data_IF_015556174026
#
_entry.id   IF_015556174026
#
_cell.length_a   1.000
_cell.length_b   1.000
_cell.length_c   1.000
_cell.angle_alpha   90.00
_cell.angle_beta   90.00
_cell.angle_gamma   90.00
#
_symmetry.space_group_name_H-M   'P 1'
#
loop_
_entity.id
_entity.type
_entity.pdbx_description
1 polymer ?
#
# COMPACT_ATOMS: atom_id res chain seq x y z
N UNK A 1 -47.58 -14.06 47.74
CA UNK A 1 -47.40 -13.45 49.22
C UNK A 1 -46.17 -12.27 48.19
N UNK A 2 -46.63 -11.23 48.48
CA UNK A 2 -47.82 -10.18 48.56
C UNK A 2 -47.94 -8.77 48.04
N UNK A 3 -48.98 -8.56 47.02
CA UNK A 3 -49.84 -7.72 46.38
C UNK A 3 -49.51 -6.41 46.69
N UNK A 4 -50.00 -5.49 46.29
CA UNK A 4 -50.46 -4.10 46.85
C UNK A 4 -50.00 -3.14 46.14
N UNK A 5 -50.67 -2.02 45.48
CA UNK A 5 -51.76 -1.47 45.20
C UNK A 5 -51.56 -0.18 44.08
N UNK A 6 -52.77 -0.25 43.43
CA UNK A 6 -52.66 1.16 42.17
C UNK A 6 -53.71 2.45 43.04
N UNK A 7 -52.86 3.35 42.96
CA UNK A 7 -54.16 4.67 43.48
C UNK A 7 -53.84 6.03 42.24
N UNK A 8 -55.29 5.86 41.51
CA UNK A 8 -55.67 6.75 40.83
C UNK A 8 -55.92 7.91 41.63
N UNK A 9 -55.71 9.29 40.80
CA UNK A 9 -56.34 10.62 41.64
C UNK A 9 -56.86 11.32 40.07
N UNK A 10 -57.87 11.42 40.18
CA UNK A 10 -58.47 12.21 39.06
C UNK A 10 -58.44 13.47 39.40
N UNK A 11 -58.43 14.91 39.22
CA UNK A 11 -59.25 16.17 39.38
C UNK A 11 -59.07 16.79 37.90
N UNK A 12 -60.41 17.08 38.34
CA UNK A 12 -61.45 17.68 36.88
C UNK A 12 -61.40 19.72 36.71
N UNK A 13 -61.33 20.02 35.64
CA UNK A 13 -60.84 21.87 35.60
C UNK A 13 -60.72 22.37 34.75
N UNK A 14 -61.68 22.40 33.58
CA UNK A 14 -61.16 23.26 32.06
C UNK A 14 -61.87 24.36 32.58
N UNK A 15 -60.61 25.80 31.96
CA UNK A 15 -61.39 26.69 32.15
C UNK A 15 -60.42 27.43 30.39
N UNK A 16 -61.39 27.94 29.59
CA UNK A 16 -60.62 28.30 28.64
C UNK A 16 -59.70 29.75 28.47
N UNK A 17 -58.62 29.71 27.55
CA UNK A 17 -57.80 31.03 27.46
C UNK A 17 -58.01 31.51 26.47
N UNK A 18 -58.32 33.02 26.45
CA UNK A 18 -58.02 33.63 25.07
C UNK A 18 -56.98 33.85 24.13
N UNK A 19 -57.11 33.68 23.03
CA UNK A 19 -56.48 33.81 22.53
C UNK A 19 -55.65 35.52 22.18
N UNK A 20 -54.72 35.75 22.21
CA UNK A 20 -53.65 37.39 21.95
C UNK A 20 -52.85 37.11 20.76
N UNK A 21 -53.36 37.83 19.35
CA UNK A 21 -52.56 37.37 18.88
C UNK A 21 -50.97 38.45 18.88
N UNK A 22 -50.24 37.68 18.99
CA UNK A 22 -48.36 38.12 18.55
C UNK A 22 -48.12 38.49 17.48
N UNK A 23 -48.01 39.72 16.68
CA UNK A 23 -47.28 40.36 15.22
C UNK A 23 -45.69 39.83 15.67
N UNK A 24 -45.64 38.79 14.27
CA UNK A 24 -44.40 39.51 14.27
C UNK A 24 -43.34 37.70 14.39
N UNK A 25 -43.74 36.60 14.03
CA UNK A 25 -43.32 35.33 13.58
C UNK A 25 -42.68 35.33 12.29
N UNK A 26 -41.28 35.28 11.98
CA UNK A 26 -40.67 34.93 10.86
C UNK A 26 -41.26 33.20 11.17
N UNK A 27 -41.50 32.95 9.83
CA UNK A 27 -41.75 31.54 9.03
C UNK A 27 -40.76 30.88 9.83
N UNK A 28 -40.67 30.14 10.87
CA UNK A 28 -39.83 28.80 10.95
C UNK A 28 -38.76 27.67 9.70
N UNK A 29 -39.63 28.08 8.71
CA UNK A 29 -39.32 27.11 7.55
C UNK A 29 -38.15 28.38 6.79
N UNK A 30 -38.29 29.44 7.16
CA UNK A 30 -37.40 30.18 6.53
C UNK A 30 -35.47 30.18 7.10
N UNK A 31 -35.99 30.34 8.62
CA UNK A 31 -34.69 29.56 9.36
C UNK A 31 -34.25 28.35 9.32
N UNK A 32 -35.14 27.20 9.09
CA UNK A 32 -34.67 26.07 8.63
C UNK A 32 -34.01 25.92 7.55
N UNK A 33 -34.06 26.20 6.13
CA UNK A 33 -33.64 26.36 4.79
C UNK A 33 -31.94 27.43 5.16
N UNK A 34 -32.11 28.02 5.63
CA UNK A 34 -30.78 28.85 5.53
C UNK A 34 -30.12 28.32 6.37
N UNK A 35 -30.31 27.78 7.88
CA UNK A 35 -29.00 27.06 8.62
C UNK A 35 -29.25 25.47 7.51
N UNK A 36 -29.81 25.14 6.46
CA UNK A 36 -29.37 24.03 5.74
C UNK A 36 -28.42 24.16 4.56
N UNK A 37 -28.84 25.98 4.53
CA UNK A 37 -27.74 25.63 3.31
C UNK A 37 -26.38 26.47 3.57
N UNK A 38 -26.42 26.80 5.39
CA UNK A 38 -25.32 27.12 6.22
C UNK A 38 -24.47 25.69 5.88
N UNK A 39 -24.86 24.47 6.82
CA UNK A 39 -24.66 23.43 6.89
C UNK A 39 -24.05 22.89 5.50
N UNK A 40 -24.39 22.64 4.56
CA UNK A 40 -24.10 22.45 2.85
C UNK A 40 -23.34 23.20 2.36
N UNK A 41 -22.94 24.43 2.58
CA UNK A 41 -21.71 25.49 2.20
C UNK A 41 -20.48 24.90 3.04
N UNK A 42 -20.34 24.56 4.22
CA UNK A 42 -19.19 23.39 4.98
C UNK A 42 -19.09 22.47 3.98
N UNK A 43 -18.63 22.63 2.98
CA UNK A 43 -17.45 22.05 2.62
C UNK A 43 -16.51 22.21 2.91
N UNK A 44 -15.64 20.83 3.11
CA UNK A 44 -14.01 21.17 3.93
C UNK A 44 -13.38 21.60 2.86
N UNK A 45 -12.92 22.62 2.90
CA UNK A 45 -12.39 23.28 2.16
C UNK A 45 -10.92 22.59 2.22
N UNK A 46 -10.68 21.86 1.09
CA UNK A 46 -9.20 21.18 1.62
C UNK A 46 -8.58 22.46 1.20
N UNK A 47 -7.61 22.51 2.56
CA UNK A 47 -6.36 23.52 2.47
C UNK A 47 -5.59 23.49 1.49
N UNK A 48 -5.27 24.02 0.51
CA UNK A 48 -4.40 24.20 -0.36
C UNK A 48 -2.88 23.93 0.47
N UNK A 49 -1.88 23.53 0.11
CA UNK A 49 -0.87 23.11 0.58
C UNK A 49 0.35 24.08 -0.25
N UNK A 50 1.06 24.75 0.45
CA UNK A 50 2.72 24.29 -0.22
C UNK A 50 3.82 24.25 0.54
N UNK A 51 5.11 23.09 -0.02
CA UNK A 51 5.54 22.77 1.26
C UNK A 51 7.45 23.22 0.46
N UNK A 52 8.12 23.97 1.33
CA UNK A 52 9.12 24.56 0.90
C UNK A 52 10.69 24.00 1.47
N UNK A 53 11.56 22.92 0.82
CA UNK A 53 12.50 22.89 1.54
C UNK A 53 13.97 23.41 1.04
N UNK A 54 15.05 23.36 1.84
CA UNK A 54 16.10 23.82 1.50
C UNK A 54 16.58 23.05 0.45
N UNK A 55 16.50 21.68 0.49
CA UNK A 55 16.55 20.65 -1.11
C UNK A 55 15.12 19.58 -1.05
N UNK A 56 14.68 20.07 -2.29
CA UNK A 56 13.57 19.05 -2.64
C UNK A 56 14.24 18.04 -3.67
N UNK A 57 13.97 16.60 -3.17
CA UNK A 57 14.53 15.36 -4.33
C UNK A 57 12.99 15.43 -4.98
N UNK A 58 12.63 15.73 -6.11
CA UNK A 58 11.55 15.85 -6.95
C UNK A 58 11.22 14.12 -7.07
N UNK A 59 12.73 13.10 -7.53
CA UNK A 59 12.52 12.47 -8.12
C UNK A 59 11.98 12.00 -9.81
N UNK A 60 12.08 13.55 -10.65
CA UNK A 60 11.68 13.38 -11.89
C UNK A 60 13.18 14.56 -12.72
N UNK A 61 14.07 15.01 -11.78
CA UNK A 61 15.14 15.32 -12.37
C UNK A 61 16.08 15.44 -11.10
N UNK A 62 17.00 16.31 -11.40
CA UNK A 62 18.30 16.90 -10.27
C UNK A 62 17.49 17.69 -8.87
N UNK A 63 18.05 17.54 -7.88
CA UNK A 63 17.45 18.59 -6.76
C UNK A 63 17.09 19.39 -6.88
N UNK A 64 16.52 20.13 -6.46
CA UNK A 64 15.70 21.61 -6.43
C UNK A 64 16.37 22.06 -4.86
N UNK A 65 16.99 22.93 -4.99
CA UNK A 65 17.60 23.69 -3.92
C UNK A 65 16.96 25.38 -3.59
N UNK A 66 16.35 25.00 -2.43
CA UNK A 66 15.41 26.02 -2.05
C UNK A 66 13.88 25.60 -3.03
N UNK A 67 13.44 24.66 -3.03
CA UNK A 67 12.79 24.31 -3.56
C UNK A 67 11.17 24.30 -3.17
N UNK A 68 10.07 24.66 -4.28
CA UNK A 68 8.93 24.72 -3.61
C UNK A 68 7.88 23.77 -4.51
N UNK A 69 6.88 23.15 -3.72
CA UNK A 69 6.20 22.21 -4.13
C UNK A 69 4.23 23.06 -3.78
N UNK A 70 3.76 22.99 -4.68
CA UNK A 70 2.51 23.59 -4.61
C UNK A 70 1.33 22.43 -4.84
N UNK A 71 0.39 22.29 -4.13
CA UNK A 71 -0.65 21.18 -4.22
C UNK A 71 -1.65 21.71 -3.60
N UNK A 72 -2.64 21.82 -4.77
CA UNK A 72 -3.92 22.61 -5.13
C UNK A 72 -5.40 22.05 -3.82
N UNK A 73 -6.08 21.81 -4.29
CA UNK A 73 -7.53 21.99 -3.40
C UNK A 73 -8.07 20.23 -3.70
N UNK A 74 -7.69 20.07 -4.69
CA UNK A 74 -8.06 18.83 -5.61
C UNK A 74 -7.38 17.43 -4.91
N UNK A 75 -6.20 18.28 -4.17
CA UNK A 75 -5.00 17.20 -3.74
C UNK A 75 -4.19 16.89 -4.49
N UNK A 76 -4.05 17.33 -5.85
CA UNK A 76 -2.83 17.15 -6.85
C UNK A 76 -1.94 18.12 -6.97
N UNK A 77 -0.32 17.85 -6.98
CA UNK A 77 0.60 18.70 -7.25
C UNK A 77 0.30 19.60 -8.78
N UNK A 78 0.30 21.33 -8.51
CA UNK A 78 -0.28 21.90 -9.66
C UNK A 78 1.74 22.47 -9.66
N UNK A 79 2.50 22.60 -9.05
CA UNK A 79 3.67 23.27 -9.24
C UNK A 79 4.92 22.86 -8.30
N UNK A 80 5.96 22.36 -8.90
CA UNK A 80 7.15 22.07 -9.14
C UNK A 80 8.41 23.20 -9.37
N UNK A 81 9.03 23.70 -8.51
CA UNK A 81 10.28 24.48 -8.74
C UNK A 81 10.75 25.20 -7.72
N UNK A 82 12.08 26.21 -8.42
CA UNK A 82 12.79 27.06 -7.11
C UNK A 82 11.46 27.97 -6.63
N UNK A 83 12.12 28.86 -5.04
CA UNK A 83 11.06 29.59 -4.77
C UNK A 83 11.56 30.82 -5.33
N UNK A 84 11.96 30.74 -6.01
CA UNK A 84 12.46 32.24 -7.17
C UNK A 84 11.11 32.11 -8.13
N UNK A 85 11.17 30.87 -8.64
CA UNK A 85 10.07 30.70 -10.13
C UNK A 85 8.76 30.08 -9.66
N UNK A 86 8.75 29.82 -8.15
CA UNK A 86 7.08 28.85 -7.63
C UNK A 86 7.02 29.84 -6.80
N UNK A 87 5.99 31.21 -7.31
CA UNK A 87 5.57 32.08 -5.61
C UNK A 87 4.28 31.30 -5.24
N UNK A 88 4.47 30.88 -3.44
CA UNK A 88 3.46 30.29 -3.00
C UNK A 88 2.10 31.88 -2.99
N UNK A 89 1.13 31.33 -3.44
CA UNK A 89 -0.18 32.40 -3.60
C UNK A 89 -0.99 32.36 -1.88
N UNK A 90 -1.08 34.01 -1.31
CA UNK A 90 -1.59 33.79 -0.37
C UNK A 90 -3.16 32.62 -0.36
N UNK A 91 -3.32 32.05 0.78
CA UNK A 91 -4.48 31.01 1.14
C UNK A 91 -3.65 29.91 1.10
N UNK A 92 -2.56 29.58 0.93
CA UNK A 92 -1.60 28.12 1.46
C UNK A 92 -0.98 28.51 2.34
N UNK A 93 -1.55 26.98 3.01
CA UNK A 93 -0.72 26.65 4.12
C UNK A 93 0.61 26.42 3.81
N UNK A 94 1.38 27.31 4.01
CA UNK A 94 3.28 27.00 4.20
C UNK A 94 3.56 25.93 5.08
N UNK A 95 4.36 24.68 4.67
CA UNK A 95 4.77 23.84 5.81
C UNK A 95 6.60 24.19 4.68
N UNK A 96 8.03 23.84 5.90
CA UNK A 96 8.98 24.47 5.86
C UNK A 96 9.68 22.70 6.35
N UNK A 97 11.04 22.51 5.64
CA UNK A 97 11.74 21.43 6.18
C UNK A 97 12.92 21.57 5.38
N UNK A 98 14.38 21.18 5.84
CA UNK A 98 15.40 21.21 5.42
C UNK A 98 15.37 19.97 4.06
N UNK A 99 15.35 19.16 3.88
CA UNK A 99 14.74 17.87 2.94
C UNK A 99 13.38 18.16 2.79
N UNK A 100 12.83 17.89 1.25
CA UNK A 100 11.76 17.03 0.64
C UNK A 100 11.56 16.19 0.05
N UNK A 101 11.22 15.41 -0.01
CA UNK A 101 11.04 13.87 -1.09
C UNK A 101 9.64 13.55 -1.68
N UNK A 102 8.86 13.06 -2.38
CA UNK A 102 7.67 12.04 -2.13
C UNK A 102 7.54 11.59 -1.37
N UNK A 103 6.31 11.20 -0.66
CA UNK A 103 5.99 10.11 0.07
C UNK A 103 6.50 8.88 -0.12
N UNK A 104 7.03 8.05 0.94
CA UNK A 104 7.59 7.01 0.36
C UNK A 104 6.40 6.01 -0.31
N UNK A 105 6.92 5.19 -0.33
CA UNK A 105 6.51 3.53 -0.97
C UNK A 105 6.62 2.26 -0.65
N UNK A 106 6.41 1.87 0.44
CA UNK A 106 6.66 0.17 0.70
C UNK A 106 6.19 -0.54 -0.21
N UNK A 107 7.27 -1.42 -1.19
CA UNK A 107 7.20 -2.30 -2.35
C UNK A 107 6.25 -3.24 -1.66
N UNK A 108 6.32 -3.87 -0.69
CA UNK A 108 5.46 -4.98 0.13
C UNK A 108 5.66 -4.81 1.68
N UNK A 109 4.50 -5.17 2.30
CA UNK A 109 4.25 -5.24 3.99
C UNK A 109 2.97 -5.84 4.12
N UNK A 110 2.83 -6.39 4.95
CA UNK A 110 1.49 -7.11 5.77
C UNK A 110 0.90 -6.05 6.56
N UNK A 111 1.26 -4.47 6.72
CA UNK A 111 0.27 -3.56 7.61
C UNK A 111 -0.66 -3.10 7.07
N UNK A 112 -2.26 -3.19 7.95
CA UNK A 112 -3.27 -3.40 7.84
C UNK A 112 -3.91 -4.20 8.00
N UNK A 113 -3.38 -5.73 7.55
CA UNK A 113 -3.69 -6.76 7.54
C UNK A 113 -2.90 -7.92 8.89
N UNK A 114 -2.15 -7.31 9.05
CA UNK A 114 -1.27 -7.74 10.82
C UNK A 114 -1.30 -6.40 11.88
N UNK A 115 -1.69 -6.48 12.42
CA UNK A 115 -1.49 -5.93 13.47
C UNK A 115 -0.41 -5.74 14.63
N UNK A 116 -0.08 -4.73 15.27
CA UNK A 116 0.88 -4.42 16.21
C UNK A 116 0.84 -5.51 17.13
N UNK A 117 -0.23 -5.95 17.95
CA UNK A 117 -0.21 -6.72 19.25
C UNK A 117 0.58 -8.08 18.87
N UNK A 118 0.14 -8.37 17.51
CA UNK A 118 0.68 -9.63 17.29
C UNK A 118 -0.19 -11.14 17.77
N UNK A 119 -1.45 -10.96 17.77
CA UNK A 119 -2.50 -11.29 18.45
C UNK A 119 -2.95 -12.48 17.76
N UNK A 120 -3.57 -13.44 17.38
CA UNK A 120 -4.30 -14.41 16.53
C UNK A 120 -5.90 -13.50 15.99
N UNK A 121 -6.07 -13.07 16.53
CA UNK A 121 -7.32 -11.72 16.31
C UNK A 121 -6.71 -10.71 15.52
N UNK A 122 -5.59 -10.42 15.14
CA UNK A 122 -5.09 -9.48 14.35
C UNK A 122 -4.23 -9.59 13.66
N UNK A 123 -4.15 -11.30 13.21
CA UNK A 123 -3.54 -11.93 12.13
C UNK A 123 -4.04 -12.35 10.96
N UNK A 124 -4.42 -11.46 10.39
CA UNK A 124 -5.42 -11.49 9.12
C UNK A 124 -4.43 -11.84 7.62
N UNK A 125 -3.56 -11.76 7.64
CA UNK A 125 -2.53 -11.86 6.68
C UNK A 125 -1.87 -13.49 6.28
N UNK A 126 -2.10 -14.21 7.06
CA UNK A 126 -1.74 -15.62 7.08
C UNK A 126 -3.44 -16.37 7.03
N UNK A 127 -3.10 -17.07 6.42
CA UNK A 127 -4.27 -18.51 6.07
C UNK A 127 -3.81 -19.64 5.28
N UNK A 128 -3.81 -20.78 6.01
CA UNK A 128 -2.98 -21.68 5.41
C UNK A 128 -4.21 -22.91 5.29
N UNK A 129 -5.28 -22.61 5.71
CA UNK A 129 -6.46 -24.52 5.28
C UNK A 129 -5.98 -24.71 4.29
N UNK A 130 -5.68 -24.35 3.22
CA UNK A 130 -5.32 -24.73 1.38
C UNK A 130 -3.97 -24.69 0.93
N UNK A 131 -3.23 -24.93 0.07
CA UNK A 131 -2.21 -24.50 -0.30
C UNK A 131 -2.41 -23.44 -1.58
N UNK A 132 -3.84 -23.22 -1.83
CA UNK A 132 -3.87 -22.27 -3.36
C UNK A 132 -5.36 -21.85 -2.89
N UNK A 133 -4.89 -21.04 -2.64
CA UNK A 133 -6.62 -19.42 -2.43
C UNK A 133 -5.99 -18.22 -3.12
N UNK A 134 -6.27 -18.08 -4.29
CA UNK A 134 -5.96 -17.34 -4.68
C UNK A 134 -7.04 -16.37 -4.94
N UNK A 135 -8.19 -16.24 -4.43
CA UNK A 135 -10.00 -15.52 -4.81
C UNK A 135 -9.70 -15.13 -3.01
N UNK A 136 -8.59 -14.97 -2.30
CA UNK A 136 -8.42 -14.32 -0.98
C UNK A 136 -8.39 -13.44 -1.32
N UNK A 137 -9.13 -11.88 -0.91
CA UNK A 137 -8.81 -10.45 -1.47
C UNK A 137 -8.26 -10.09 -0.01
N UNK A 138 -7.12 -9.26 -0.12
CA UNK A 138 -6.58 -8.05 1.08
C UNK A 138 -7.37 -6.95 1.32
N UNK A 139 -8.09 -6.74 0.52
CA UNK A 139 -9.55 -5.64 0.48
C UNK A 139 -9.67 -5.78 1.79
N UNK A 140 -10.45 -7.21 1.97
CA UNK A 140 -11.82 -7.81 2.60
C UNK A 140 -11.64 -8.02 4.04
N UNK A 141 -9.65 -7.94 4.37
CA UNK A 141 -9.78 -8.07 5.48
C UNK A 141 -8.29 -6.86 5.93
N UNK A 142 -8.40 -5.97 5.38
CA UNK A 142 -7.54 -4.55 5.61
C UNK A 142 -8.03 -3.30 6.49
N UNK A 143 -7.63 -3.21 7.92
CA UNK A 143 -7.99 -2.45 8.78
C UNK A 143 -7.18 -1.01 8.44
N UNK A 144 -7.62 0.35 7.83
CA UNK A 144 -7.19 1.09 7.32
C UNK A 144 -6.77 1.97 8.93
N UNK A 145 -7.20 1.68 9.82
CA UNK A 145 -7.20 1.99 11.33
C UNK A 145 -6.32 1.64 12.46
N UNK A 146 -5.26 0.38 11.70
CA UNK A 146 -4.51 -0.25 12.48
C UNK A 146 -3.45 0.67 12.45
N UNK A 147 -2.96 1.10 14.11
CA UNK A 147 -1.84 1.25 14.10
C UNK A 147 -0.58 1.57 13.83
N UNK A 148 -0.26 0.41 13.66
CA UNK A 148 0.90 0.41 12.22
C UNK A 148 0.91 1.36 11.14
N UNK A 149 -0.36 1.41 10.54
CA UNK A 149 -0.60 2.57 9.61
C UNK A 149 -0.23 3.83 9.47
N UNK A 150 -0.84 4.01 10.93
CA UNK A 150 -0.43 5.55 11.27
C UNK A 150 0.89 5.52 11.60
N UNK A 151 1.65 4.39 12.11
CA UNK A 151 3.02 4.73 12.23
C UNK A 151 3.88 4.58 10.79
N UNK A 152 3.30 4.19 9.72
CA UNK A 152 4.21 4.28 8.87
C UNK A 152 3.82 5.59 7.76
N UNK A 153 2.70 5.65 8.11
CA UNK A 153 2.19 7.45 7.60
C UNK A 153 3.52 8.09 8.67
N UNK A 154 3.72 8.87 9.63
CA UNK A 154 4.16 9.40 10.58
C UNK A 154 5.49 9.32 9.79
N UNK A 155 5.95 8.47 9.57
CA UNK A 155 7.73 8.03 8.94
C UNK A 155 7.57 8.50 7.48
N UNK A 156 6.81 8.83 7.10
CA UNK A 156 6.95 9.37 5.66
C UNK A 156 6.67 8.97 4.59
N UNK A 157 5.82 7.15 5.05
CA UNK A 157 5.47 6.56 4.49
C UNK A 157 3.57 6.47 4.11
N UNK A 158 3.36 6.84 2.55
CA UNK A 158 1.94 7.29 1.77
C UNK A 158 1.64 6.16 1.51
N UNK A 159 2.70 5.40 0.73
CA UNK A 159 1.89 4.20 0.03
C UNK A 159 2.06 2.65 0.44
N UNK A 160 1.26 2.18 0.19
CA UNK A 160 2.22 0.45 0.71
C UNK A 160 1.29 -0.12 0.09
N UNK A 161 1.90 -1.33 -0.73
CA UNK A 161 1.47 -2.52 -1.06
C UNK A 161 1.48 -3.79 -0.36
N UNK A 162 0.21 -3.56 -0.09
CA UNK A 162 0.19 -4.99 1.13
C UNK A 162 -1.19 -6.17 1.06
N UNK A 163 -1.10 -7.50 1.71
CA UNK A 163 -1.86 -8.02 1.28
C UNK A 163 -0.96 -9.49 2.41
N UNK A 164 -1.37 -10.74 1.42
CA UNK A 164 -1.45 -11.78 2.65
C UNK A 164 0.14 -12.73 2.41
N UNK A 165 0.45 -12.64 3.70
CA UNK A 165 2.30 -13.26 3.43
C UNK A 165 2.47 -14.29 2.95
N UNK A 166 3.36 -14.46 2.82
CA UNK A 166 4.18 -15.98 2.15
C UNK A 166 3.94 -17.27 3.13
N UNK A 167 2.76 -17.54 3.05
CA UNK A 167 2.65 -18.73 3.90
C UNK A 167 1.86 -20.13 3.40
N UNK A 168 1.76 -19.93 2.46
CA UNK A 168 1.00 -20.77 0.93
C UNK A 168 1.83 -20.71 -0.10
N UNK A 169 1.10 -21.71 -1.05
CA UNK A 169 1.72 -21.77 -2.16
C UNK A 169 0.82 -20.50 -3.06
N UNK A 170 -0.28 -20.74 -2.86
CA UNK A 170 -0.81 -19.37 -3.36
C UNK A 170 -1.58 -18.79 -2.27
N UNK A 171 -1.22 -18.04 -1.38
CA UNK A 171 -2.30 -17.33 -0.26
C UNK A 171 -3.01 -16.17 -0.46
N UNK A 172 -2.79 -15.95 -1.56
CA UNK A 172 -4.15 -14.86 -1.98
C UNK A 172 -3.81 -13.50 -2.40
N UNK A 173 -4.35 -12.65 -2.56
CA UNK A 173 -4.10 -11.42 -3.37
C UNK A 173 -3.47 -10.16 -2.43
N UNK A 174 -2.84 -9.19 -3.07
CA UNK A 174 -2.56 -7.94 -2.64
C UNK A 174 -3.44 -6.75 -3.01
N UNK A 175 -2.92 -5.73 -2.49
CA UNK A 175 -3.60 -4.42 -2.96
C UNK A 175 -2.82 -3.28 -2.24
N UNK A 176 -2.72 -2.43 -3.07
CA UNK A 176 -2.49 -0.53 -3.12
C UNK A 176 -3.01 0.27 -2.36
N UNK A 177 -2.49 0.76 -1.34
CA UNK A 177 -3.51 1.63 -0.42
C UNK A 177 -2.77 2.69 0.14
N UNK A 178 -3.43 4.35 0.17
CA UNK A 178 -2.73 5.28 0.87
C UNK A 178 -2.89 4.91 2.51
N UNK A 179 -1.98 5.37 3.38
CA UNK A 179 -1.76 5.09 4.70
C UNK A 179 -2.56 6.14 5.17
N UNK A 180 -4.16 6.76 5.14
CA UNK A 180 -4.94 7.66 4.73
C UNK A 180 -5.89 6.96 4.69
N UNK A 181 -7.06 7.80 5.28
CA UNK A 181 -8.71 6.95 5.40
C UNK A 181 -8.92 6.10 6.63
N UNK A 182 -10.32 5.80 7.17
CA UNK A 182 -10.62 5.46 7.98
C UNK A 182 -11.33 4.05 7.72
N UNK A 183 -11.59 3.67 6.96
CA UNK A 183 -11.94 2.79 6.51
C UNK A 183 -11.22 2.41 4.39
N UNK A 184 -11.66 1.11 4.17
CA UNK A 184 -10.43 0.48 3.25
C UNK A 184 -10.80 1.07 1.66
N UNK A 185 -12.08 1.93 1.75
CA UNK A 185 -12.32 1.81 0.40
C UNK A 185 -12.07 3.46 0.36
N UNK A 186 -11.59 4.41 1.26
CA UNK A 186 -10.90 5.60 1.21
C UNK A 186 -9.49 5.19 0.95
N UNK A 187 -9.22 4.36 1.26
CA UNK A 187 -7.69 4.14 1.54
C UNK A 187 -7.02 3.31 -0.07
N UNK A 188 -7.89 2.77 -0.87
CA UNK A 188 -7.42 2.13 -1.71
C UNK A 188 -7.33 2.43 -2.78
N UNK A 189 -6.03 2.34 -3.18
CA UNK A 189 -5.43 2.57 -4.53
C UNK A 189 -5.81 1.61 -5.57
N UNK A 190 -5.68 0.50 -5.40
CA UNK A 190 -5.35 -0.68 -6.28
C UNK A 190 -6.02 -1.74 -5.26
N UNK A 191 -7.27 -2.31 -5.78
CA UNK A 191 -8.01 -3.35 -4.92
C UNK A 191 -7.46 -4.84 -5.12
N UNK A 192 -6.63 -4.77 -6.06
CA UNK A 192 -6.71 -6.32 -6.50
C UNK A 192 -5.15 -6.09 -7.45
N UNK A 193 -3.55 -5.83 -6.92
CA UNK A 193 -2.48 -5.61 -7.60
C UNK A 193 -1.87 -6.36 -7.84
N UNK A 194 -1.98 -7.56 -7.64
CA UNK A 194 -1.48 -9.00 -7.78
C UNK A 194 -1.94 -10.09 -7.22
N UNK A 195 -1.76 -11.76 -7.34
CA UNK A 195 -1.73 -12.78 -7.06
C UNK A 195 -0.40 -13.14 -6.22
N UNK A 196 -0.18 -13.52 -5.25
CA UNK A 196 0.96 -13.83 -4.46
C UNK A 196 1.19 -15.35 -4.58
N UNK A 197 1.92 -15.69 -4.79
CA UNK A 197 3.07 -16.93 -4.87
C UNK A 197 3.87 -17.18 -4.14
N UNK A 198 4.44 -18.23 -3.32
CA UNK A 198 5.51 -18.73 -2.44
C UNK A 198 6.11 -19.70 -3.00
N UNK A 199 7.38 -19.73 -3.68
CA UNK A 199 8.49 -20.76 -3.60
C UNK A 199 9.48 -20.78 -3.30
N UNK A 200 9.34 -21.54 -1.88
CA UNK A 200 10.63 -21.89 -0.72
C UNK A 200 9.77 -22.59 0.10
N UNK A 201 10.36 -22.60 1.40
CA UNK A 201 10.01 -23.44 2.43
C UNK A 201 8.70 -22.73 3.05
N UNK A 202 8.28 -21.66 2.86
CA UNK A 202 7.02 -21.02 3.69
C UNK A 202 5.81 -21.49 2.64
N UNK A 203 5.78 -21.42 1.30
CA UNK A 203 5.18 -22.11 0.41
C UNK A 203 4.98 -23.49 0.52
N UNK A 204 5.59 -24.20 1.49
CA UNK A 204 5.29 -25.58 1.34
C UNK A 204 4.81 -25.93 2.67
N UNK A 205 3.50 -27.06 2.73
CA UNK A 205 2.72 -27.46 3.87
C UNK A 205 3.72 -28.16 4.41
N UNK A 206 3.64 -27.91 5.81
CA UNK A 206 4.17 -28.95 6.95
C UNK A 206 4.24 -30.64 6.44
N UNK A 207 5.03 -31.11 7.50
CA UNK A 207 5.16 -32.77 7.32
C UNK A 207 4.14 -33.40 7.09
N UNK A 208 3.76 -34.17 6.08
CA UNK A 208 2.46 -34.95 6.11
C UNK A 208 1.81 -34.32 4.92
N UNK A 209 1.59 -33.26 4.92
CA UNK A 209 0.61 -32.21 3.91
C UNK A 209 1.37 -31.98 3.04
N UNK A 210 0.81 -31.46 1.99
CA UNK A 210 0.75 -31.10 0.67
C UNK A 210 0.48 -29.42 0.27
N UNK A 211 1.64 -28.65 -0.47
CA UNK A 211 2.69 -29.85 -1.30
C UNK A 211 3.70 -29.69 -0.02
N UNK A 212 4.46 -31.03 -0.03
CA UNK A 212 5.89 -31.01 0.76
C UNK A 212 6.71 -31.51 -0.01
N UNK A 213 7.14 -30.68 -1.07
CA UNK A 213 8.17 -30.41 -1.83
C UNK A 213 8.10 -29.29 -2.97
N UNK A 214 9.14 -28.72 -3.40
CA UNK A 214 8.83 -27.78 -4.73
C UNK A 214 8.37 -28.32 -6.15
N UNK A 215 8.97 -29.71 -5.92
CA UNK A 215 7.88 -30.23 -7.57
C UNK A 215 6.93 -30.33 -6.85
N UNK A 216 6.17 -30.99 -6.48
CA UNK A 216 4.85 -30.94 -6.20
C UNK A 216 4.24 -29.87 -6.16
N UNK A 217 4.86 -28.47 -5.22
CA UNK A 217 4.02 -27.21 -5.50
C UNK A 217 4.48 -26.97 -7.03
N UNK A 218 5.00 -26.80 -7.65
CA UNK A 218 5.02 -26.39 -8.92
C UNK A 218 4.13 -27.36 -10.08
N UNK A 219 3.72 -28.30 -9.35
CA UNK A 219 2.64 -29.12 -10.18
C UNK A 219 1.61 -28.96 -9.75
N UNK A 220 1.07 -28.57 -8.44
CA UNK A 220 -0.45 -27.89 -8.10
C UNK A 220 -0.09 -26.57 -8.88
N UNK A 221 0.67 -25.84 -8.96
CA UNK A 221 0.51 -24.41 -9.37
C UNK A 221 0.15 -24.92 -11.18
N UNK A 222 0.59 -25.35 -11.71
CA UNK A 222 0.56 -25.72 -13.29
C UNK A 222 -0.64 -26.13 -13.66
N UNK A 223 -1.39 -27.21 -12.67
CA UNK A 223 -2.46 -27.94 -12.55
C UNK A 223 -3.86 -26.81 -12.49
N UNK A 224 -3.55 -25.72 -11.83
CA UNK A 224 -4.47 -24.76 -11.37
C UNK A 224 -4.08 -23.63 -12.96
N UNK A 225 -3.10 -23.42 -13.27
CA UNK A 225 -2.80 -22.63 -14.52
C UNK A 225 -3.29 -23.44 -15.60
N UNK A 226 -3.02 -24.47 -15.59
CA UNK A 226 -3.96 -24.79 -16.71
C UNK A 226 -5.87 -24.66 -16.54
N UNK A 227 -5.92 -25.28 -15.30
CA UNK A 227 -7.59 -25.25 -15.42
C UNK A 227 -8.38 -23.80 -15.65
N UNK A 228 -7.44 -22.72 -14.95
CA UNK A 228 -7.71 -21.24 -14.84
C UNK A 228 -7.85 -21.15 -17.04
N UNK A 229 -6.77 -21.34 -17.72
CA UNK A 229 -7.02 -21.58 -18.90
C UNK A 229 -8.05 -21.79 -19.42
N UNK A 230 -8.29 -23.44 -19.40
CA UNK A 230 -9.69 -23.68 -19.79
C UNK A 230 -10.79 -22.97 -19.37
N UNK A 231 -11.06 -22.44 -18.47
CA UNK A 231 -12.01 -21.95 -17.49
C UNK A 231 -12.09 -20.75 -18.57
N UNK A 232 -11.62 -19.71 -18.87
CA UNK A 232 -11.58 -18.29 -19.53
C UNK A 232 -11.84 -19.21 -20.90
N UNK A 233 -11.09 -19.82 -21.50
CA UNK A 233 -11.71 -20.35 -22.80
C UNK A 233 -12.98 -20.19 -22.67
N UNK A 234 -13.51 -21.38 -21.75
CA UNK A 234 -15.34 -21.85 -21.82
C UNK A 234 -16.17 -20.47 -21.44
N UNK A 235 -15.54 -19.35 -20.78
CA UNK A 235 -16.28 -18.27 -20.63
C UNK A 235 -16.81 -16.96 -21.34
N UNK A 236 -15.06 -17.76 -22.69
CA UNK A 236 -15.84 -16.84 -23.95
C UNK A 236 -16.71 -17.53 -24.81
N UNK A 237 -16.92 -18.61 -24.62
CA UNK A 237 -17.89 -19.22 -25.32
C UNK A 237 -19.40 -18.75 -25.25
N UNK A 238 -20.25 -19.50 -25.87
CA UNK A 238 -21.85 -19.27 -26.29
C UNK A 238 -22.39 -19.29 -25.10
N UNK A 239 -23.28 -18.33 -24.26
CA UNK A 239 -23.76 -17.92 -22.69
C UNK A 239 -24.27 -19.62 -22.16
N UNK A 240 -24.60 -20.58 -22.76
CA UNK A 240 -25.73 -21.75 -22.70
C UNK A 240 -24.86 -22.68 -22.11
N UNK A 241 -23.37 -22.51 -22.81
CA UNK A 241 -22.15 -23.19 -22.26
C UNK A 241 -21.52 -22.67 -21.01
N UNK A 242 -21.66 -21.82 -20.91
CA UNK A 242 -20.31 -21.12 -19.56
C UNK A 242 -20.51 -21.43 -18.68
N UNK A 243 -19.15 -22.52 -17.83
CA UNK A 243 -19.37 -22.71 -16.65
C UNK A 243 -19.72 -21.56 -15.29
N UNK A 244 -20.09 -22.41 -14.23
CA UNK A 244 -20.54 -21.68 -13.21
C UNK A 244 -19.66 -20.39 -12.75
N UNK A 245 -19.78 -19.57 -12.15
CA UNK A 245 -18.89 -18.81 -12.15
C UNK A 245 -17.81 -19.48 -10.66
N UNK A 246 -15.94 -19.45 -10.76
CA UNK A 246 -15.21 -19.78 -9.95
C UNK A 246 -14.03 -18.91 -9.64
N UNK A 247 -14.74 -18.21 -8.25
CA UNK A 247 -13.70 -17.12 -8.29
C UNK A 247 -12.12 -17.47 -7.71
N UNK A 248 -11.53 -18.79 -7.76
CA UNK A 248 -10.36 -18.92 -7.61
C UNK A 248 -9.78 -19.03 -8.87
N UNK A 249 -10.55 -19.67 -10.09
CA UNK A 249 -9.83 -19.23 -11.53
C UNK A 249 -10.23 -18.19 -12.33
N UNK A 250 -10.85 -17.39 -11.63
CA UNK A 250 -11.37 -16.13 -12.31
C UNK A 250 -10.12 -15.23 -11.90
N UNK A 251 -9.56 -15.15 -10.59
CA UNK A 251 -8.29 -14.73 -9.87
C UNK A 251 -7.19 -14.49 -11.02
N UNK A 252 -7.31 -16.41 -11.10
CA UNK A 252 -5.64 -17.02 -11.67
C UNK A 252 -6.07 -16.28 -13.55
N UNK A 253 -7.47 -16.12 -13.94
CA UNK A 253 -7.95 -15.58 -15.19
C UNK A 253 -6.80 -14.10 -15.62
N UNK A 254 -6.63 -13.33 -14.45
CA UNK A 254 -6.16 -12.31 -14.75
C UNK A 254 -4.80 -12.66 -14.35
N UNK A 255 -4.49 -13.38 -14.02
CA UNK A 255 -2.43 -13.56 -14.16
C UNK A 255 -2.64 -13.92 -15.75
N UNK A 256 -3.23 -14.72 -16.30
CA UNK A 256 -3.10 -15.71 -17.46
C UNK A 256 -3.20 -14.41 -18.76
N UNK A 257 -4.25 -13.35 -18.52
CA UNK A 257 -4.52 -12.50 -19.19
C UNK A 257 -3.38 -11.22 -19.62
N UNK A 258 -2.54 -11.48 -18.46
CA UNK A 258 -1.64 -10.26 -18.16
C UNK A 258 -2.58 -8.66 -17.65
N UNK A 259 -3.45 -9.04 -16.89
CA UNK A 259 -4.37 -7.83 -16.48
C UNK A 259 -3.77 -7.92 -14.93
N UNK A 260 -2.84 -8.76 -14.11
CA UNK A 260 -2.12 -8.49 -13.25
C UNK A 260 -1.01 -9.39 -13.46
N UNK A 261 0.26 -8.89 -12.80
CA UNK A 261 1.30 -9.89 -12.73
C UNK A 261 0.96 -11.05 -11.43
N UNK A 262 1.91 -12.30 -11.21
CA UNK A 262 1.74 -12.83 -10.45
C UNK A 262 3.35 -12.61 -9.71
N UNK A 263 2.87 -12.07 -8.18
CA UNK A 263 4.27 -11.54 -7.31
C UNK A 263 4.46 -13.23 -6.58
N UNK A 264 6.15 -13.42 -7.29
CA UNK A 264 6.16 -15.05 -6.67
C UNK A 264 7.67 -14.20 -5.74
N UNK A 265 7.30 -14.71 -4.38
CA UNK A 265 7.89 -14.70 -3.43
C UNK A 265 9.50 -16.45 -3.12
N UNK A 266 10.72 -15.58 -3.68
CA UNK A 266 11.44 -16.76 -3.97
C UNK A 266 12.45 -16.33 -3.43
N UNK A 267 13.68 -17.11 -2.32
CA UNK A 267 14.89 -16.54 -2.49
C UNK A 267 15.81 -17.43 -2.35
N UNK A 268 15.73 -18.24 -2.86
CA UNK A 268 17.13 -19.16 -3.43
C UNK A 268 17.19 -19.26 -4.65
N UNK A 269 18.31 -18.85 -5.46
CA UNK A 269 18.61 -19.06 -7.17
C UNK A 269 17.76 -20.20 -7.82
N UNK A 270 17.66 -21.33 -7.57
CA UNK A 270 17.25 -22.22 -7.68
C UNK A 270 15.65 -21.72 -7.52
N UNK A 271 15.02 -21.36 -7.00
CA UNK A 271 13.44 -21.22 -6.92
C UNK A 271 12.80 -20.23 -7.68
N UNK A 272 13.97 -18.97 -8.19
CA UNK A 272 14.16 -17.97 -8.59
C UNK A 272 14.10 -18.54 -10.21
N UNK A 273 15.05 -19.48 -10.56
CA UNK A 273 14.78 -19.70 -12.07
C UNK A 273 13.76 -21.04 -12.17
N UNK A 274 12.90 -21.11 -11.42
CA UNK A 274 12.09 -21.72 -11.49
C UNK A 274 10.69 -21.38 -11.88
N UNK A 275 10.68 -19.79 -10.95
CA UNK A 275 9.72 -19.13 -10.86
C UNK A 275 9.97 -18.24 -12.42
N UNK A 276 10.91 -18.27 -13.06
CA UNK A 276 11.53 -17.55 -14.42
C UNK A 276 10.85 -18.44 -15.52
N UNK A 277 11.29 -19.94 -15.17
CA UNK A 277 10.64 -20.84 -16.33
C UNK A 277 8.78 -21.01 -16.02
N UNK A 278 8.33 -21.10 -15.13
CA UNK A 278 7.11 -21.33 -14.80
C UNK A 278 6.09 -19.76 -16.09
N UNK A 279 7.04 -18.37 -15.44
CA UNK A 279 6.63 -17.39 -16.14
C UNK A 279 6.61 -17.36 -17.48
N UNK A 280 7.94 -17.94 -18.28
CA UNK A 280 7.92 -18.26 -19.18
C UNK A 280 7.13 -19.64 -20.45
N UNK A 281 6.66 -20.62 -19.53
CA UNK A 281 6.05 -21.83 -19.59
C UNK A 281 4.65 -21.20 -20.10
N UNK A 282 3.83 -20.30 -19.48
CA UNK A 282 2.79 -19.79 -19.20
C UNK A 282 2.74 -18.39 -19.98
N UNK A 283 3.13 -18.23 -20.13
CA UNK A 283 3.72 -16.66 -20.75
C UNK A 283 2.56 -15.58 -19.83
N UNK A 284 2.91 -15.49 -18.52
CA UNK A 284 2.43 -14.45 -17.90
C UNK A 284 3.33 -13.58 -17.10
N UNK A 285 3.13 -12.34 -16.41
CA UNK A 285 4.21 -11.33 -15.74
C UNK A 285 3.73 -11.66 -14.32
N UNK A 286 5.67 -11.92 -13.83
CA UNK A 286 5.38 -11.59 -12.88
C UNK A 286 6.73 -10.45 -12.28
N UNK A 287 6.10 -10.34 -10.71
CA UNK A 287 7.43 -9.56 -10.02
C UNK A 287 8.07 -10.69 -9.00
N UNK A 288 9.52 -10.71 -9.12
CA UNK A 288 9.97 -11.22 -7.92
C UNK A 288 10.04 -10.64 -6.56
N UNK A 289 9.48 -11.19 -5.73
CA UNK A 289 9.52 -11.07 -4.24
C UNK A 289 10.76 -11.68 -3.45
N UNK A 290 11.23 -10.71 -2.41
CA UNK A 290 12.30 -11.55 -1.89
C UNK A 290 13.74 -11.61 -2.36
N UNK A 291 14.33 -12.78 -3.51
CA UNK A 291 15.09 -12.83 -4.16
C UNK A 291 16.68 -12.63 -3.26
N UNK A 292 16.92 -13.11 -2.32
CA UNK A 292 17.81 -13.47 -1.43
C UNK A 292 19.24 -13.59 -2.08
N UNK A 293 19.11 -14.87 -2.85
CA UNK A 293 20.33 -15.32 -3.67
C UNK A 293 20.10 -14.44 -5.22
N UNK A 294 19.06 -13.51 -6.12
CA UNK A 294 19.36 -12.57 -6.98
C UNK A 294 20.27 -12.10 -7.36
N UNK A 295 21.37 -11.90 -6.53
CA UNK A 295 22.43 -11.59 -7.40
C UNK A 295 23.57 -12.75 -7.82
N UNK A 296 23.40 -13.66 -7.24
CA UNK A 296 24.12 -15.02 -8.01
C UNK A 296 23.54 -15.14 -9.60
N UNK A 297 22.15 -14.71 -10.25
CA UNK A 297 21.79 -15.19 -11.08
C UNK A 297 21.21 -13.80 -12.09
N UNK A 298 21.80 -12.77 -11.85
CA UNK A 298 21.43 -11.94 -12.72
C UNK A 298 21.12 -11.69 -13.73
N UNK A 299 22.08 -12.34 -14.62
CA UNK A 299 21.83 -12.69 -16.00
C UNK A 299 20.79 -12.88 -16.57
N UNK A 300 20.04 -14.25 -15.82
CA UNK A 300 18.99 -14.49 -15.94
C UNK A 300 17.54 -13.46 -15.63
N UNK A 301 17.62 -12.62 -14.40
CA UNK A 301 16.64 -12.21 -14.26
C UNK A 301 16.66 -11.16 -15.07
N UNK A 302 17.74 -10.44 -15.14
CA UNK A 302 17.29 -9.21 -16.81
C UNK A 302 16.96 -9.86 -18.03
N UNK A 303 17.61 -10.90 -18.22
CA UNK A 303 17.46 -11.58 -20.25
C UNK A 303 15.81 -11.42 -19.88
N UNK A 304 15.22 -12.01 -18.90
CA UNK A 304 13.59 -11.91 -18.44
C UNK A 304 12.85 -10.66 -18.50
N UNK A 305 13.50 -9.98 -18.05
CA UNK A 305 13.23 -8.47 -18.07
C UNK A 305 12.33 -8.10 -16.71
N UNK A 306 12.53 -9.50 -15.57
CA UNK A 306 11.71 -9.17 -14.85
C UNK A 306 12.04 -8.05 -13.49
N UNK A 307 11.19 -7.34 -13.01
CA UNK A 307 11.61 -6.43 -11.67
C UNK A 307 11.46 -7.11 -10.18
N UNK A 308 12.43 -6.59 -9.20
CA UNK A 308 12.76 -7.24 -7.93
C UNK A 308 11.87 -6.61 -6.56
N UNK A 309 11.45 -6.72 -6.08
CA UNK A 309 10.85 -6.05 -4.63
C UNK A 309 11.93 -7.15 -3.55
N UNK A 310 12.85 -6.29 -3.43
CA UNK A 310 14.24 -6.74 -2.49
C UNK A 310 13.84 -7.25 -1.22
N UNK A 311 14.00 -8.63 -0.57
CA UNK A 311 14.05 -8.88 0.86
C UNK A 311 14.17 -7.69 1.80
N UNK A 312 13.88 -7.53 2.82
CA UNK A 312 14.04 -6.56 3.96
C UNK A 312 15.77 -7.10 4.16
N UNK A 313 16.28 -6.22 4.45
CA UNK A 313 17.80 -6.27 5.02
C UNK A 313 18.15 -6.77 6.74
N UNK A 314 17.02 -6.41 7.37
CA UNK A 314 17.04 -6.41 8.31
C UNK A 314 16.37 -8.22 9.53
N UNK A 315 16.17 -8.79 8.17
CA UNK A 315 15.60 -9.93 8.13
C UNK A 315 16.68 -10.63 8.83
N UNK A 316 16.75 -11.71 9.69
CA UNK A 316 17.73 -13.00 10.04
C UNK A 316 17.82 -13.42 8.81
N UNK A 317 19.59 -13.52 8.86
CA UNK A 317 20.09 -14.37 7.28
C UNK A 317 20.05 -16.04 8.55
N UNK A 318 18.95 -16.82 7.47
CA UNK A 318 18.89 -18.41 7.97
C UNK A 318 17.42 -19.14 7.17
N UNK A 319 17.86 -20.55 6.89
CA UNK A 319 16.65 -20.98 5.74
C UNK A 319 17.01 -20.88 4.63
N UNK A 320 16.00 -19.76 4.29
CA UNK A 320 16.03 -19.64 2.82
C UNK A 320 16.64 -17.84 2.69
N UNK A 321 16.73 -17.61 3.62
CA UNK A 321 17.72 -16.39 3.31
C UNK A 321 19.34 -16.00 4.00
N UNK A 322 19.47 -17.53 3.85
CA UNK A 322 21.15 -17.40 4.65
C UNK A 322 22.26 -17.17 4.08
N UNK A 323 22.11 -16.75 2.52
CA UNK A 323 22.87 -16.25 1.73
C UNK A 323 22.31 -14.52 1.16
N UNK A 324 21.59 -13.92 2.05
CA UNK A 324 21.45 -12.52 1.63
C UNK A 324 22.35 -11.85 1.86
N UNK A 325 22.60 -10.72 1.32
CA UNK A 325 23.46 -9.57 1.29
C UNK A 325 22.80 -8.38 1.32
N UNK A 326 23.52 -7.23 1.94
CA UNK A 326 23.08 -6.22 2.31
C UNK A 326 23.16 -5.16 0.90
N UNK A 327 24.49 -5.78 -0.13
CA UNK A 327 25.02 -5.41 -1.42
C UNK A 327 23.45 -5.78 -1.99
N UNK A 328 22.65 -6.56 -1.89
CA UNK A 328 22.05 -6.98 -2.94
C UNK A 328 21.36 -6.16 -4.13
N UNK A 329 20.36 -4.91 -3.53
CA UNK A 329 20.37 -4.11 -4.16
C UNK A 329 21.15 -2.97 -5.09
N UNK A 330 22.32 -3.24 -4.53
CA UNK A 330 23.29 -2.43 -5.99
C UNK A 330 23.78 -3.74 -6.62
N UNK A 331 24.09 -4.52 -6.59
CA UNK A 331 24.44 -5.73 -7.32
C UNK A 331 23.64 -5.90 -8.50
N UNK A 332 22.23 -5.96 -8.06
CA UNK A 332 20.75 -6.03 -8.90
C UNK A 332 20.50 -4.84 -9.54
N UNK A 333 21.13 -3.37 -9.22
CA UNK A 333 20.89 -2.41 -9.59
C UNK A 333 21.81 -2.27 -11.11
N UNK A 334 22.88 -2.35 -10.82
CA UNK A 334 24.24 -2.90 -11.75
C UNK A 334 24.26 -3.41 -12.59
N UNK A 335 23.33 -4.03 -12.59
CA UNK A 335 22.92 -5.56 -13.31
C UNK A 335 21.98 -4.98 -14.14
N UNK A 336 21.17 -3.81 -14.12
CA UNK A 336 20.29 -3.07 -15.01
C UNK A 336 18.99 -3.75 -14.44
N UNK A 337 18.85 -4.86 -13.53
CA UNK A 337 17.54 -5.23 -13.22
C UNK A 337 16.78 -3.79 -12.37
N UNK A 338 15.71 -3.75 -12.90
CA UNK A 338 14.78 -2.47 -11.93
C UNK A 338 14.45 -3.64 -9.99
N UNK A 339 14.11 -2.31 -9.18
CA UNK A 339 14.86 -2.82 -7.83
C UNK A 339 13.58 -2.06 -6.98
N UNK A 340 13.08 -2.59 -5.78
CA UNK A 340 12.16 -1.79 -4.88
C UNK A 340 12.58 -2.24 -3.84
N UNK A 341 12.34 -1.39 -2.60
CA UNK A 341 12.83 -2.21 -1.39
C UNK A 341 11.18 -2.51 -0.54
N UNK A 342 11.62 -3.21 0.42
CA UNK A 342 9.97 -3.49 1.02
C UNK A 342 10.46 -3.82 2.56
N UNK A 343 9.63 -2.92 3.80
CA UNK A 343 9.51 -3.59 5.00
C UNK A 343 9.54 -5.08 5.21
N UNK A 344 8.76 -5.73 4.78
CA UNK A 344 8.77 -7.06 4.78
C UNK A 344 7.69 -8.12 5.20
N UNK A 345 7.19 -8.92 5.54
CA UNK A 345 6.26 -9.23 6.21
C UNK A 345 6.45 -10.62 7.25
N UNK A 346 7.52 -10.36 7.89
CA UNK A 346 8.09 -11.22 9.07
C UNK A 346 7.15 -11.47 10.27
N UNK A 347 6.65 -12.17 11.21
CA UNK A 347 6.20 -12.19 12.05
C UNK A 347 5.63 -10.80 13.16
N UNK A 348 6.89 -9.90 13.46
CA UNK A 348 6.64 -9.45 14.66
C UNK A 348 7.85 -8.16 14.55
N UNK A 349 9.12 -8.66 13.94
CA UNK A 349 9.74 -7.29 13.60
C UNK A 349 9.79 -6.03 12.39
N UNK A 350 8.87 -7.44 11.45
CA UNK A 350 8.86 -5.89 10.11
C UNK A 350 7.97 -5.35 9.93
N UNK A 351 6.82 -5.40 11.18
CA UNK A 351 5.95 -4.62 11.24
C UNK A 351 6.15 -2.99 11.94
N UNK A 352 7.03 -2.86 12.72
CA UNK A 352 7.93 -2.05 13.07
C UNK A 352 8.92 -1.22 11.59
N UNK A 353 9.24 -2.02 10.96
CA UNK A 353 10.20 -1.23 10.03
C UNK A 353 9.67 -0.59 9.38
N UNK A 354 10.22 1.01 9.31
CA UNK A 354 9.76 1.66 8.26
C UNK A 354 11.07 1.31 6.82
N UNK A 355 10.44 1.57 5.92
CA UNK A 355 11.29 1.12 4.52
C UNK A 355 11.94 2.31 4.38
N UNK A 356 12.28 3.36 4.79
CA UNK A 356 13.24 4.24 4.63
C UNK A 356 14.39 3.57 5.74
N UNK A 357 14.38 2.82 6.53
CA UNK A 357 15.69 2.20 6.82
C UNK A 357 16.17 0.99 5.91
N UNK A 358 15.22 0.72 5.20
CA UNK A 358 16.46 -0.15 4.00
C UNK A 358 16.97 0.57 3.05
N UNK A 359 16.13 1.47 2.72
CA UNK A 359 17.07 2.84 1.84
C UNK A 359 18.57 2.93 2.36
N UNK A 360 18.37 3.75 3.80
CA UNK A 360 19.63 3.97 3.98
C UNK A 360 20.77 2.48 3.91
N UNK A 361 19.91 1.16 4.47
CA UNK A 361 21.45 0.38 4.43
C UNK A 361 21.51 0.32 2.82
N UNK A 362 20.93 0.15 2.12
CA UNK A 362 20.95 -0.05 0.68
C UNK A 362 22.23 1.05 0.22
N UNK A 363 21.91 2.58 0.39
CA UNK A 363 22.98 3.35 0.25
C UNK A 363 24.40 3.19 0.95
N UNK A 364 24.00 2.71 2.25
CA UNK A 364 25.15 2.34 3.09
C UNK A 364 26.27 1.05 2.40
N UNK A 365 25.50 0.46 1.56
CA UNK A 365 26.36 -0.88 0.72
C UNK A 365 25.64 -0.94 -0.78
N UNK A 366 25.99 0.61 -1.12
CA UNK A 366 26.67 0.84 -2.54
C UNK A 366 25.50 1.49 -3.68
N UNK A 367 24.34 1.54 -3.27
CA UNK A 367 23.82 2.67 -3.79
C UNK A 367 24.24 4.14 -3.60
N UNK A 368 23.91 5.09 -4.33
CA UNK A 368 23.89 6.43 -4.42
C UNK A 368 22.68 6.51 -3.34
N UNK A 369 22.54 7.79 -2.85
CA UNK A 369 21.45 8.43 -1.99
C UNK A 369 20.02 8.58 -2.95
N UNK A 370 20.39 8.93 -4.28
CA UNK A 370 19.07 9.33 -5.08
C UNK A 370 19.06 7.52 -5.74
N UNK A 371 19.87 6.95 -5.90
CA UNK A 371 19.17 5.20 -6.57
C UNK A 371 18.74 4.90 -5.09
N UNK A 372 19.33 4.90 -3.79
CA UNK A 372 18.42 4.29 -2.97
C UNK A 372 16.94 5.26 -2.41
N UNK A 373 17.10 6.39 -2.42
CA UNK A 373 15.56 6.81 -2.41
C UNK A 373 14.76 6.93 -4.02
N UNK A 374 14.75 6.77 -4.69
CA UNK A 374 14.09 5.99 -6.01
C UNK A 374 13.84 4.47 -5.70
N UNK A 375 14.49 3.58 -4.86
CA UNK A 375 13.66 2.18 -4.32
C UNK A 375 12.25 2.23 -3.89
N UNK A 376 12.30 3.53 -3.10
CA UNK A 376 11.36 3.67 -1.85
C UNK A 376 10.48 4.92 -2.65
N UNK A 377 10.68 5.27 -3.65
CA UNK A 377 9.90 6.25 -4.53
C UNK A 377 8.95 5.94 -5.81
N UNK A 378 10.40 6.70 -6.89
CA UNK A 378 9.50 6.50 -8.12
C UNK A 378 9.57 4.85 -8.59
N UNK A 379 10.65 4.19 -8.20
CA UNK A 379 11.18 2.52 -8.90
C UNK A 379 9.64 1.87 -8.20
N UNK A 380 9.83 2.26 -6.86
CA UNK A 380 8.67 1.02 -6.43
C UNK A 380 7.48 1.39 -7.59
N UNK A 381 7.19 2.81 -6.99
CA UNK A 381 5.64 2.83 -7.35
C UNK A 381 5.54 2.58 -8.77
N UNK A 382 6.75 2.48 -10.36
CA UNK A 382 6.90 1.79 -11.40
C UNK A 382 6.42 0.44 -11.08
N UNK A 383 7.23 -0.40 -10.42
CA UNK A 383 7.75 -1.44 -10.37
C UNK A 383 5.64 -2.14 -9.44
N UNK A 384 5.20 -1.45 -9.02
CA UNK A 384 3.32 -1.47 -8.74
C UNK A 384 2.74 -1.01 -9.84
N UNK A 385 3.15 -0.19 -10.70
CA UNK A 385 1.99 0.65 -11.98
C UNK A 385 1.38 1.31 -11.13
N UNK A 386 1.74 2.22 -9.98
CA UNK A 386 1.21 3.07 -9.77
C UNK A 386 2.04 4.66 -10.01
N UNK A 387 2.75 4.43 -10.72
CA UNK A 387 3.83 5.81 -11.04
C UNK A 387 3.43 7.22 -12.01
N UNK A 388 1.93 7.02 -12.37
CA UNK A 388 1.06 8.08 -12.89
C UNK A 388 0.76 8.81 -12.00
N UNK A 389 0.59 8.31 -10.23
CA UNK A 389 0.07 9.04 -8.99
C UNK A 389 0.68 9.39 -7.87
N UNK A 390 1.98 8.65 -8.28
CA UNK A 390 2.48 8.65 -6.55
C UNK A 390 4.03 8.41 -7.11
N UNK A 391 4.93 8.67 -6.33
CA UNK A 391 6.49 8.23 -6.27
C UNK A 391 7.56 9.28 -6.76
N UNK A 392 6.98 10.03 -7.10
CA UNK A 392 7.72 11.71 -7.98
C UNK A 392 6.81 13.32 -7.32
N UNK A 393 7.62 13.90 -7.36
CA UNK A 393 6.54 15.28 -7.20
C UNK A 393 6.86 16.01 -8.79
N UNK A 394 5.27 15.74 -9.34
CA UNK A 394 5.56 16.22 -10.78
C UNK A 394 4.15 16.49 -10.39
N UNK A 395 3.31 17.90 -11.77
CA UNK A 395 2.49 18.33 -12.01
C UNK A 395 1.11 17.24 -12.53
N UNK A 396 0.36 17.25 -11.36
CA UNK A 396 -0.65 16.68 -11.90
C UNK A 396 -0.45 14.86 -10.91
N UNK A 397 0.54 14.70 -10.41
CA UNK A 397 0.50 13.40 -9.43
C UNK A 397 -0.01 13.70 -8.13
N UNK A 398 -0.69 12.86 -7.37
CA UNK A 398 -0.54 12.89 -5.58
C UNK A 398 0.11 13.82 -5.17
N UNK A 399 -0.66 14.74 -4.52
CA UNK A 399 -0.04 15.50 -3.54
C UNK A 399 0.86 14.76 -2.02
N UNK A 400 1.35 13.92 -2.58
CA UNK A 400 1.92 13.11 -1.32
C UNK A 400 3.39 13.49 -0.91
N UNK A 401 3.85 13.81 0.06
CA UNK A 401 5.42 14.57 0.80
C UNK A 401 5.75 14.57 2.00
N UNK A 402 6.62 13.62 1.94
CA UNK A 402 7.58 13.83 3.22
C UNK A 402 8.37 14.64 3.30
N UNK A 403 8.57 15.12 4.42
CA UNK A 403 9.25 16.13 5.06
C UNK A 403 10.15 15.77 6.23
N UNK A 404 11.55 16.48 6.40
CA UNK A 404 12.40 16.08 6.83
C UNK A 404 13.53 17.02 7.89
N UNK A 405 13.72 17.25 8.65
CA UNK A 405 14.37 18.29 9.56
C UNK A 405 16.35 17.93 9.05
N UNK A 406 16.56 16.71 8.35
CA UNK A 406 17.84 16.17 7.94
C UNK A 406 18.27 15.54 6.53
N UNK A 407 19.24 15.08 6.47
CA UNK A 407 19.02 13.82 5.27
C UNK A 407 18.38 12.47 6.35
N UNK A 408 17.77 12.41 5.50
CA UNK A 408 16.64 11.34 5.29
C UNK A 408 17.04 10.01 5.99
N UNK A 409 18.45 9.51 5.46
CA UNK A 409 19.01 8.22 5.82
C UNK A 409 20.12 8.30 7.12
N UNK A 410 20.23 9.57 7.50
CA UNK A 410 20.83 9.80 8.73
C UNK A 410 20.08 9.57 10.19
N UNK A 411 20.96 8.53 11.02
CA UNK A 411 19.28 7.92 12.42
C UNK A 411 19.21 9.39 13.09
N UNK A 412 20.17 10.23 12.85
CA UNK A 412 19.58 11.63 13.61
C UNK A 412 18.28 12.41 13.41
N UNK A 413 18.05 12.15 12.32
CA UNK A 413 17.13 13.09 11.16
C UNK A 413 15.63 12.35 11.51
N UNK A 414 14.31 13.28 11.60
CA UNK A 414 13.23 12.77 11.80
C UNK A 414 12.14 13.75 10.73
N UNK A 415 11.15 12.59 10.45
CA UNK A 415 9.79 13.08 9.35
C UNK A 415 9.47 13.86 10.82
N UNK A 416 9.18 15.60 9.85
CA UNK A 416 8.56 16.73 10.75
C UNK A 416 7.59 17.11 9.50
N UNK A 417 7.23 16.65 8.75
CA UNK A 417 5.52 16.20 8.21
C UNK A 417 5.42 15.61 7.09
N UNK A 418 4.18 14.47 7.04
CA UNK A 418 3.61 14.53 5.92
C UNK A 418 2.25 14.77 5.55
N UNK A 419 1.74 15.05 4.07
CA UNK A 419 1.07 15.34 3.61
C UNK A 419 0.85 14.33 2.65
N UNK A 420 -0.62 13.70 2.33
CA UNK A 420 -1.28 12.75 1.74
C UNK A 420 -2.68 13.66 1.02
N UNK A 421 -2.48 13.61 -0.59
CA UNK A 421 -3.71 14.18 -1.30
C UNK A 421 -3.79 15.38 -0.76
N UNK A 422 -2.89 16.01 -0.74
CA UNK A 422 -3.06 17.35 -0.41
C UNK A 422 -3.35 17.72 1.13
N UNK A 423 -3.54 16.77 2.01
CA UNK A 423 -3.53 16.88 3.18
C UNK A 423 -2.60 16.60 4.06
N UNK A 424 -2.62 17.75 5.38
CA UNK A 424 -1.11 17.42 6.22
C UNK A 424 -1.83 16.96 7.45
N UNK A 425 -1.51 16.01 6.86
CA UNK A 425 -1.65 14.17 7.91
C UNK A 425 -0.82 13.79 9.25
N UNK A 426 0.58 15.00 9.10
CA UNK A 426 1.16 14.56 10.46
C UNK A 426 2.70 16.18 10.48
N UNK A 427 2.31 16.62 11.31
CA UNK A 427 3.14 18.00 11.65
C UNK A 427 4.32 17.42 13.06
N UNK A 428 3.83 16.75 13.86
CA UNK A 428 4.92 16.09 14.55
C UNK A 428 6.75 15.47 14.67
N UNK A 429 7.49 15.82 15.01
CA UNK A 429 8.79 14.82 14.84
C UNK A 429 8.31 13.61 14.66
N UNK A 430 9.05 12.86 14.17
CA UNK A 430 8.86 10.94 14.48
C UNK A 430 10.40 10.71 14.09
#
# INVERSE_FOLDING_TARGET
MTSVHSASCLVPGAVPRAWCPVPGAVPRAMCAVLTLVLVLLASVASAQVAVRGETVYTMAGAPIKDGVVLVGADGKIERVGTAADVRVPSGYRLLRAKVVTPGLVDARTVVGLAGYLNQPHDQMQTETSTAIQPELRAVDAYNAQERLVEWLRNHGVTTIHTGHAPAALVPGQTMIAKTVGDEVDAAVIVSVATIAATLGRDGLAGQGKSPGNTSKAIAMLRAELIKAKEYVDKQAGPADKRPARDLKLEALGKVLSKEIPLLVTAHRAHHILTALRVAKEFDIRIVLDGAAEGYLVTDRIKQAGIPVILHATMARAGGDLENMTMESASLLRKAGIPVALQSGYEGYVPKTRVVLFEAAIAAANGLTFDEALATVTIDAAKILGVDKRVGSLEAGKDGDVALFDGDPFEYTSHVVGVVIDGRVVSETAH
#
